data_IF_999688774982
#
_entry.id   IF_999688774982
#
_cell.length_a   1.000
_cell.length_b   1.000
_cell.length_c   1.000
_cell.angle_alpha   90.00
_cell.angle_beta   90.00
_cell.angle_gamma   90.00
#
_symmetry.space_group_name_H-M   'P 1'
#
loop_
_entity.id
_entity.type
_entity.pdbx_description
1 polymer ?
#
# COMPACT_ATOMS: atom_id res chain seq x y z
N UNK A 1 -6.95 -25.87 -5.31
CA UNK A 1 -5.57 -25.23 -5.79
C UNK A 1 -5.52 -25.75 -7.18
N UNK A 2 -5.35 -25.12 -8.23
CA UNK A 2 -4.65 -25.80 -9.55
C UNK A 2 -3.07 -26.13 -8.96
N UNK A 3 -2.20 -27.28 -9.63
CA UNK A 3 -1.02 -27.80 -9.44
C UNK A 3 0.05 -26.95 -10.06
N UNK A 4 0.93 -26.53 -9.38
CA UNK A 4 2.04 -25.53 -9.94
C UNK A 4 2.52 -26.67 -11.40
N UNK A 5 2.58 -25.79 -12.52
CA UNK A 5 3.10 -26.33 -13.51
C UNK A 5 4.40 -26.29 -13.76
N UNK A 6 5.19 -28.05 -13.62
CA UNK A 6 6.45 -28.79 -13.08
C UNK A 6 7.18 -28.33 -14.46
N UNK A 7 6.83 -27.90 -15.72
CA UNK A 7 7.94 -27.33 -16.89
C UNK A 7 7.97 -26.33 -17.20
N UNK A 8 7.97 -24.89 -16.47
CA UNK A 8 7.82 -23.66 -16.68
C UNK A 8 8.17 -22.95 -15.34
N UNK A 9 9.28 -21.93 -15.86
CA UNK A 9 9.40 -20.85 -14.59
C UNK A 9 8.22 -20.13 -13.69
N UNK A 10 8.11 -20.23 -12.67
CA UNK A 10 7.43 -19.81 -11.78
C UNK A 10 7.31 -18.10 -12.09
N UNK A 11 8.03 -17.77 -12.86
CA UNK A 11 8.14 -15.96 -13.28
C UNK A 11 8.24 -15.85 -14.55
N UNK A 12 7.46 -14.76 -15.49
CA UNK A 12 7.63 -14.42 -16.61
C UNK A 12 8.10 -12.74 -17.12
N UNK A 13 8.77 -12.70 -17.77
CA UNK A 13 9.11 -11.11 -17.96
C UNK A 13 9.07 -10.77 -19.55
N UNK A 14 7.82 -9.72 -19.57
CA UNK A 14 7.77 -9.31 -20.83
C UNK A 14 8.12 -7.68 -20.97
N UNK A 15 8.75 -7.69 -22.16
CA UNK A 15 9.45 -6.16 -22.55
C UNK A 15 8.61 -5.72 -23.53
N UNK A 16 7.89 -4.80 -22.62
CA UNK A 16 6.76 -3.47 -24.39
C UNK A 16 7.84 -2.44 -24.83
N UNK A 17 8.24 -2.40 -25.98
CA UNK A 17 9.12 -1.45 -26.40
C UNK A 17 8.68 0.10 -26.99
N UNK A 18 7.12 0.09 -26.35
CA UNK A 18 6.28 0.71 -27.17
C UNK A 18 6.84 1.95 -26.01
N UNK A 19 7.03 3.22 -26.77
CA UNK A 19 7.21 4.63 -25.70
C UNK A 19 5.92 5.02 -25.49
N UNK A 20 5.76 5.37 -23.61
CA UNK A 20 4.54 6.14 -23.42
C UNK A 20 4.90 7.55 -23.27
N UNK A 21 4.09 8.63 -22.63
CA UNK A 21 4.28 9.52 -22.15
C UNK A 21 5.13 9.56 -21.38
N UNK A 22 5.44 8.65 -20.23
CA UNK A 22 6.29 8.18 -19.33
C UNK A 22 7.16 7.63 -19.53
N UNK A 23 7.82 6.83 -20.38
CA UNK A 23 8.98 5.61 -20.63
C UNK A 23 9.24 5.17 -21.86
N UNK A 24 10.31 5.04 -21.76
CA UNK A 24 11.03 4.70 -23.86
C UNK A 24 10.24 3.11 -23.89
N UNK A 25 10.30 2.63 -22.69
CA UNK A 25 10.01 1.06 -22.81
C UNK A 25 9.21 0.69 -21.53
N UNK A 26 8.50 -0.59 -21.13
CA UNK A 26 7.83 -0.97 -20.15
C UNK A 26 8.24 -2.51 -19.85
N UNK A 27 9.07 -2.86 -18.70
CA UNK A 27 8.99 -4.33 -17.86
C UNK A 27 7.86 -4.56 -17.01
N UNK A 28 7.62 -5.92 -17.41
CA UNK A 28 6.13 -6.28 -16.48
C UNK A 28 7.31 -7.58 -15.80
N UNK A 29 7.54 -7.91 -14.76
CA UNK A 29 7.83 -8.52 -14.16
C UNK A 29 6.25 -9.70 -13.00
N UNK A 30 6.21 -10.75 -13.62
CA UNK A 30 5.21 -11.42 -13.14
C UNK A 30 6.03 -12.52 -12.46
N UNK A 31 5.40 -11.93 -11.02
CA UNK A 31 6.03 -13.66 -10.21
C UNK A 31 5.35 -14.24 -9.61
N UNK A 32 5.43 -15.48 -9.45
CA UNK A 32 4.30 -16.36 -8.52
C UNK A 32 4.82 -16.19 -6.91
N UNK A 33 3.46 -16.19 -6.16
CA UNK A 33 3.92 -15.59 -4.90
C UNK A 33 4.64 -16.86 -3.88
N UNK A 34 4.64 -18.16 -4.39
CA UNK A 34 5.45 -19.20 -4.01
C UNK A 34 6.86 -19.07 -3.86
N UNK A 35 7.05 -18.31 -4.33
CA UNK A 35 8.73 -18.35 -4.73
C UNK A 35 9.20 -16.95 -3.65
N UNK A 36 7.92 -16.16 -2.68
CA UNK A 36 8.72 -16.13 -1.93
C UNK A 36 7.72 -14.90 -1.14
N UNK A 37 7.78 -14.04 0.16
CA UNK A 37 6.91 -12.85 0.12
C UNK A 37 7.25 -11.42 -0.28
N UNK A 38 5.99 -11.00 -0.35
CA UNK A 38 6.19 -9.78 -1.22
C UNK A 38 7.65 -8.78 -0.68
N UNK A 39 7.96 -8.99 0.80
CA UNK A 39 9.30 -8.37 0.63
C UNK A 39 10.81 -8.88 0.03
N UNK A 40 10.73 -10.51 0.35
CA UNK A 40 11.59 -11.13 -0.13
C UNK A 40 12.01 -10.61 -1.75
N UNK A 41 10.72 -11.14 -2.26
CA UNK A 41 10.45 -10.54 -3.86
C UNK A 41 10.81 -9.64 -4.69
N UNK A 42 10.82 -8.23 -3.97
CA UNK A 42 11.28 -6.62 -3.67
C UNK A 42 12.48 -6.81 -3.31
N UNK A 43 13.12 -7.23 -2.66
CA UNK A 43 14.51 -7.11 -2.55
C UNK A 43 15.14 -7.97 -3.15
N UNK A 44 14.59 -9.42 -3.51
CA UNK A 44 15.84 -10.01 -4.65
C UNK A 44 15.73 -8.67 -6.30
N UNK A 45 14.91 -8.39 -6.51
CA UNK A 45 14.28 -7.35 -7.59
C UNK A 45 15.28 -6.33 -7.07
N UNK A 46 15.27 -5.50 -6.45
CA UNK A 46 16.23 -4.61 -5.52
C UNK A 46 17.46 -4.84 -5.70
N UNK A 47 17.67 -6.12 -5.63
CA UNK A 47 19.42 -7.05 -5.59
C UNK A 47 19.99 -6.35 -7.23
N UNK A 48 18.95 -6.68 -8.24
CA UNK A 48 19.11 -6.36 -9.56
C UNK A 48 19.66 -5.66 -9.90
N UNK A 49 19.25 -4.47 -9.22
CA UNK A 49 19.18 -2.99 -9.36
C UNK A 49 20.78 -2.13 -9.11
N UNK A 50 20.45 -1.52 -10.03
CA UNK A 50 21.95 -0.54 -9.34
C UNK A 50 21.94 0.73 -9.52
N UNK A 51 22.48 1.34 -8.87
CA UNK A 51 22.32 3.33 -9.01
C UNK A 51 22.41 3.56 -10.36
N UNK A 52 22.15 4.42 -10.75
CA UNK A 52 22.25 4.95 -12.24
C UNK A 52 22.89 5.94 -12.62
N UNK A 53 23.52 6.87 -11.25
CA UNK A 53 24.42 7.65 -11.12
C UNK A 53 25.69 6.95 -10.91
N UNK A 54 25.99 6.30 -10.40
CA UNK A 54 27.01 5.42 -9.93
C UNK A 54 26.94 3.83 -9.61
N UNK A 55 27.27 3.42 -10.75
CA UNK A 55 26.40 1.31 -10.80
C UNK A 55 27.56 0.94 -9.46
N UNK A 56 28.60 1.19 -9.06
CA UNK A 56 29.70 0.52 -8.46
C UNK A 56 28.92 0.97 -6.77
N UNK A 57 28.30 1.48 -6.20
CA UNK A 57 27.29 2.16 -5.18
C UNK A 57 26.25 1.12 -4.97
N UNK A 58 26.07 0.79 -3.90
CA UNK A 58 25.18 0.08 -3.40
C UNK A 58 23.96 0.74 -3.18
N UNK A 59 22.60 0.20 -3.67
CA UNK A 59 21.19 1.33 -2.89
C UNK A 59 20.91 1.47 -1.42
N UNK A 60 20.93 2.14 -1.40
CA UNK A 60 20.32 3.10 -0.15
C UNK A 60 19.40 3.41 0.12
N UNK A 61 18.65 2.05 1.22
CA UNK A 61 17.56 2.32 1.78
C UNK A 61 17.26 3.73 3.12
N UNK A 62 15.96 4.43 2.76
CA UNK A 62 16.00 5.29 4.27
C UNK A 62 16.23 4.72 5.01
N UNK A 63 16.98 5.18 6.07
CA UNK A 63 16.85 4.36 7.13
C UNK A 63 15.73 4.70 8.19
N UNK A 64 15.09 4.11 8.74
CA UNK A 64 14.01 4.54 9.95
C UNK A 64 15.04 4.97 11.26
N UNK A 65 14.99 6.35 11.59
CA UNK A 65 15.69 7.23 12.42
C UNK A 65 14.88 6.34 13.28
N UNK A 66 15.46 5.74 13.89
CA UNK A 66 15.14 5.36 15.70
C UNK A 66 15.63 6.82 16.43
N UNK A 67 14.72 6.41 17.81
CA UNK A 67 14.31 7.86 18.57
C UNK A 67 16.19 7.92 19.37
N UNK A 68 15.61 9.29 19.18
CA UNK A 68 17.31 9.87 19.86
C UNK A 68 18.17 9.42 21.08
N UNK A 69 19.82 9.24 20.54
CA UNK A 69 20.58 8.31 21.71
C UNK A 69 20.53 8.81 22.95
N UNK A 70 20.35 7.61 23.80
CA UNK A 70 20.49 7.73 25.48
C UNK A 70 21.78 8.14 25.81
N UNK A 71 22.00 9.48 25.53
CA UNK A 71 23.95 9.63 26.26
C UNK A 71 23.28 11.16 26.19
N UNK A 72 23.35 11.84 26.98
CA UNK A 72 23.31 12.61 27.97
C UNK A 72 23.00 13.16 29.06
N UNK A 73 23.88 13.76 29.86
CA UNK A 73 23.63 13.40 31.55
C UNK A 73 23.07 14.21 32.11
N UNK A 74 22.47 13.70 33.62
CA UNK A 74 21.73 14.35 34.85
C UNK A 74 21.97 15.28 34.80
N UNK A 75 20.42 16.13 35.03
CA UNK A 75 20.23 17.23 35.41
C UNK A 75 18.86 18.34 35.16
N UNK A 76 18.12 17.84 35.72
CA UNK A 76 17.07 19.11 35.36
C UNK A 76 15.45 18.96 35.40
N UNK A 77 14.71 18.92 36.08
CA UNK A 77 13.42 18.98 36.30
C UNK A 77 12.70 19.58 35.22
N UNK A 78 11.70 19.30 34.78
CA UNK A 78 10.09 19.96 33.53
C UNK A 78 10.20 19.79 32.69
N UNK A 79 9.66 18.47 31.67
CA UNK A 79 9.60 18.59 30.26
C UNK A 79 8.11 17.47 30.48
N UNK A 80 7.73 16.39 31.27
CA UNK A 80 6.41 15.38 31.69
C UNK A 80 4.94 16.59 31.85
N UNK A 81 4.66 17.61 30.65
CA UNK A 81 3.23 18.16 31.21
C UNK A 81 2.22 17.81 29.76
N UNK A 82 2.60 17.94 28.80
CA UNK A 82 2.34 17.73 27.54
C UNK A 82 2.25 16.72 26.19
N UNK A 83 2.70 15.54 26.61
CA UNK A 83 2.28 14.52 26.20
C UNK A 83 1.29 13.40 26.26
N UNK A 84 -0.06 13.79 26.58
CA UNK A 84 -1.30 13.16 26.17
C UNK A 84 -2.12 12.75 24.80
N UNK A 85 -2.60 14.26 24.21
CA UNK A 85 -3.56 14.21 23.05
C UNK A 85 -2.79 13.33 21.85
N UNK A 86 -1.52 14.04 21.47
CA UNK A 86 -1.33 13.41 20.10
C UNK A 86 -1.18 12.10 20.27
N UNK A 87 -0.13 11.60 21.50
CA UNK A 87 -0.54 9.71 21.34
C UNK A 87 -1.36 9.23 21.43
N UNK A 88 -2.38 9.47 22.62
CA UNK A 88 -3.76 9.23 22.48
C UNK A 88 -4.85 9.13 21.13
N UNK A 89 -4.59 10.35 20.15
CA UNK A 89 -4.87 9.96 19.13
C UNK A 89 -4.76 8.84 17.96
N UNK A 90 -3.46 9.07 18.18
CA UNK A 90 -2.94 7.87 16.96
C UNK A 90 -2.59 6.34 17.54
N UNK A 91 -2.66 6.30 18.93
CA UNK A 91 -3.06 4.90 19.81
C UNK A 91 -5.04 4.31 19.22
N UNK A 92 -5.78 5.50 19.55
CA UNK A 92 -6.86 5.14 18.92
C UNK A 92 -7.37 4.64 17.64
N UNK A 93 -6.57 5.92 16.76
CA UNK A 93 -6.71 5.41 15.31
C UNK A 93 -6.05 3.58 14.94
N UNK A 94 -5.13 3.42 15.64
CA UNK A 94 -4.09 2.07 16.02
C UNK A 94 -5.11 0.64 16.49
N UNK A 95 -5.87 1.34 17.57
CA UNK A 95 -6.72 0.86 17.93
C UNK A 95 -8.47 0.21 17.24
N UNK A 96 -8.93 1.38 16.60
CA UNK A 96 -10.08 1.60 16.16
C UNK A 96 -9.43 0.63 14.57
N UNK A 97 -8.44 0.62 13.88
CA UNK A 97 -8.09 0.06 13.17
C UNK A 97 -8.13 -1.61 12.98
N UNK A 98 -6.81 -1.98 14.18
CA UNK A 98 -6.90 -3.03 14.81
C UNK A 98 -8.33 -4.01 15.01
N UNK A 99 -9.09 -3.09 15.36
CA UNK A 99 -10.55 -3.44 16.32
C UNK A 99 -11.38 -4.01 14.35
N UNK A 100 -11.22 -2.92 13.75
CA UNK A 100 -12.04 -2.92 12.33
C UNK A 100 -11.33 -4.14 11.95
N UNK A 101 -9.98 -4.46 11.96
CA UNK A 101 -9.33 -5.60 10.86
C UNK A 101 -9.61 -6.98 11.72
N UNK A 102 -10.00 -6.68 13.37
CA UNK A 102 -10.54 -8.14 13.92
C UNK A 102 -12.16 -8.46 13.47
N UNK A 103 -13.01 -7.29 13.02
CA UNK A 103 -14.41 -7.15 12.58
C UNK A 103 -14.16 -7.88 11.56
N UNK A 104 -13.72 -7.30 10.36
CA UNK A 104 -13.33 -7.72 8.99
C UNK A 104 -13.24 -9.57 8.78
N UNK A 105 -12.50 -10.11 9.95
CA UNK A 105 -12.00 -11.42 9.38
C UNK A 105 -13.54 -12.14 9.91
N UNK A 106 -14.20 -11.30 10.51
CA UNK A 106 -15.61 -12.56 10.86
C UNK A 106 -17.11 -11.43 10.45
N UNK A 107 -17.30 -10.49 9.96
CA UNK A 107 -18.53 -9.58 8.84
C UNK A 107 -17.86 -9.46 7.43
N UNK A 108 -18.40 -9.69 6.89
CA UNK A 108 -18.46 -8.85 5.72
C UNK A 108 -18.60 -7.41 5.61
N UNK A 109 -18.23 -6.61 4.39
CA UNK A 109 -18.63 -5.29 4.48
C UNK A 109 -19.39 -5.59 3.43
N UNK A 110 -20.45 -4.42 3.50
CA UNK A 110 -21.79 -4.53 2.29
C UNK A 110 -20.98 -3.97 0.81
N UNK A 111 -21.91 -4.89 0.06
CA UNK A 111 -21.77 -4.60 -1.14
C UNK A 111 -21.57 -3.37 -1.85
N UNK A 112 -21.42 -2.96 -2.57
CA UNK A 112 -20.89 -1.60 -2.56
C UNK A 112 -20.34 -1.16 -4.27
N UNK A 113 -20.22 -0.10 -4.60
CA UNK A 113 -19.33 0.28 -5.74
C UNK A 113 -18.05 -0.18 -6.41
N UNK A 114 -17.33 -0.66 -5.12
CA UNK A 114 -16.26 -0.72 -5.27
C UNK A 114 -15.68 -1.88 -4.12
N UNK A 115 -16.93 -2.95 -4.23
CA UNK A 115 -16.94 -4.63 -3.45
C UNK A 115 -18.30 -5.13 -4.29
N UNK A 116 -17.90 -5.78 -5.23
CA UNK A 116 -18.90 -6.86 -6.08
C UNK A 116 -19.86 -7.85 -5.25
N UNK A 117 -18.95 -8.04 -4.08
CA UNK A 117 -19.39 -9.74 -3.30
C UNK A 117 -18.99 -10.54 -4.57
N UNK A 118 -19.13 -10.76 -5.58
CA UNK A 118 -19.25 -12.01 -6.42
C UNK A 118 -18.06 -12.70 -6.24
N UNK A 119 -18.58 -14.50 -5.72
CA UNK A 119 -17.92 -15.32 -6.18
C UNK A 119 -16.90 -15.38 -7.51
N UNK A 120 -15.48 -15.72 -7.19
CA UNK A 120 -14.62 -15.80 -8.25
C UNK A 120 -14.10 -14.34 -8.58
N UNK A 121 -14.00 -13.18 -8.33
CA UNK A 121 -13.86 -11.94 -8.73
C UNK A 121 -12.24 -12.07 -9.11
N UNK A 122 -11.62 -13.14 -8.03
CA UNK A 122 -9.90 -13.09 -8.19
C UNK A 122 -9.60 -13.35 -9.63
N UNK A 123 -10.69 -13.85 -10.81
CA UNK A 123 -10.64 -14.52 -11.96
C UNK A 123 -11.24 -13.55 -13.05
N UNK A 124 -11.75 -12.38 -12.28
CA UNK A 124 -12.15 -11.47 -13.56
C UNK A 124 -10.93 -10.67 -14.52
N UNK A 125 -11.33 -10.00 -15.27
CA UNK A 125 -10.54 -8.85 -16.17
C UNK A 125 -10.48 -7.70 -14.69
N UNK A 126 -9.46 -7.02 -14.94
CA UNK A 126 -8.77 -6.20 -14.02
C UNK A 126 -8.27 -5.06 -14.84
N UNK A 127 -8.77 -3.78 -14.95
CA UNK A 127 -7.63 -2.85 -14.89
C UNK A 127 -7.00 -2.30 -14.19
N UNK A 128 -5.42 -1.59 -14.64
CA UNK A 128 -4.45 -1.19 -14.40
C UNK A 128 -4.61 0.26 -14.38
N UNK A 129 -4.39 1.03 -13.75
CA UNK A 129 -4.49 2.75 -13.41
C UNK A 129 -2.94 3.30 -12.44
N UNK A 130 -2.77 4.20 -12.25
CA UNK A 130 -1.71 5.06 -11.98
C UNK A 130 -1.94 6.16 -11.37
N UNK A 131 -1.67 6.64 -10.67
CA UNK A 131 -1.29 8.50 -9.85
C UNK A 131 0.17 8.35 -9.58
N UNK A 132 0.52 9.61 -9.52
CA UNK A 132 1.73 9.78 -8.71
C UNK A 132 1.52 11.06 -7.86
N UNK A 133 1.79 10.83 -6.71
CA UNK A 133 1.66 12.54 -5.84
C UNK A 133 3.32 13.12 -5.29
N UNK A 134 3.50 13.63 -5.49
CA UNK A 134 4.77 14.59 -4.46
C UNK A 134 4.88 14.25 -3.10
N UNK A 135 6.14 13.83 -2.63
CA UNK A 135 6.16 13.37 -1.44
C UNK A 135 6.35 14.53 -0.78
N UNK A 136 6.55 15.69 -1.23
CA UNK A 136 7.03 17.15 -0.95
C UNK A 136 5.48 17.98 -0.01
N UNK A 137 4.54 17.74 -1.22
CA UNK A 137 3.14 18.30 -0.49
C UNK A 137 3.31 17.17 0.41
N UNK A 138 2.81 15.89 0.23
CA UNK A 138 2.46 14.82 1.41
C UNK A 138 3.27 15.11 2.92
N UNK A 139 4.50 15.30 2.82
CA UNK A 139 5.12 15.83 3.85
C UNK A 139 4.87 17.14 4.06
N UNK A 140 4.49 18.22 3.71
CA UNK A 140 3.87 19.70 4.25
C UNK A 140 1.94 19.22 5.10
N UNK A 141 1.27 18.49 4.08
CA UNK A 141 0.07 18.17 5.02
C UNK A 141 0.63 17.18 6.06
N UNK A 142 1.61 16.26 6.29
CA UNK A 142 1.84 15.74 7.30
C UNK A 142 3.02 16.82 8.66
N UNK A 143 3.23 17.62 8.26
CA UNK A 143 3.75 18.41 8.90
C UNK A 143 2.77 19.55 9.63
N UNK A 144 1.77 19.97 9.13
CA UNK A 144 0.67 20.61 9.56
C UNK A 144 0.05 20.29 10.58
N UNK A 145 -1.15 19.06 10.01
CA UNK A 145 -1.47 17.92 10.66
C UNK A 145 -0.69 17.41 11.60
N UNK A 146 0.25 17.59 11.88
CA UNK A 146 1.34 16.37 13.08
C UNK A 146 0.45 15.04 13.09
N UNK A 147 0.46 14.77 11.65
CA UNK A 147 0.59 13.64 11.77
C UNK A 147 1.27 12.31 10.74
N UNK A 148 1.26 10.93 10.47
CA UNK A 148 2.48 10.32 9.87
C UNK A 148 1.98 10.07 7.91
N UNK A 149 2.60 10.05 7.38
CA UNK A 149 2.61 10.11 5.93
C UNK A 149 1.52 9.06 5.37
N UNK A 150 1.39 8.02 5.81
CA UNK A 150 0.50 6.64 6.12
C UNK A 150 -1.01 7.52 5.83
N UNK A 151 -0.93 8.11 7.83
CA UNK A 151 -2.43 8.63 8.25
C UNK A 151 -2.87 9.59 7.02
N UNK A 152 -1.87 10.50 6.71
CA UNK A 152 -2.14 11.24 5.07
C UNK A 152 -2.85 11.01 3.84
N UNK A 153 -1.78 9.83 3.59
CA UNK A 153 -2.08 9.02 2.43
C UNK A 153 -3.41 8.20 2.63
N UNK A 154 -3.58 7.30 3.31
CA UNK A 154 -4.91 6.61 3.66
C UNK A 154 -6.10 7.57 3.70
N UNK A 155 -5.88 8.50 4.60
CA UNK A 155 -7.11 9.22 4.21
C UNK A 155 -7.59 10.01 3.17
N UNK A 156 -6.89 10.64 2.53
CA UNK A 156 -7.34 10.76 0.64
C UNK A 156 -7.43 9.49 -0.08
N UNK A 157 -7.09 8.50 0.22
CA UNK A 157 -7.64 7.56 -0.93
C UNK A 157 -8.72 7.06 0.16
N UNK A 158 -8.67 6.98 1.01
CA UNK A 158 -10.55 6.55 1.65
C UNK A 158 -11.40 7.79 1.25
N UNK A 159 -11.19 8.89 1.84
CA UNK A 159 -12.07 9.75 1.50
C UNK A 159 -12.67 9.81 -0.08
N UNK A 160 -11.15 9.73 -0.98
CA UNK A 160 -11.65 9.77 -2.04
C UNK A 160 -12.57 9.20 -2.68
N UNK A 161 -12.36 7.66 -2.21
CA UNK A 161 -12.89 6.29 -2.62
C UNK A 161 -14.67 6.76 -2.31
N UNK A 162 -14.70 7.49 -1.22
CA UNK A 162 -15.76 7.38 -0.19
C UNK A 162 -16.80 8.34 -1.17
N UNK A 163 -16.18 9.11 -1.82
CA UNK A 163 -16.90 10.58 -2.44
C UNK A 163 -16.93 10.35 -3.89
N UNK A 164 -16.35 8.97 -4.69
CA UNK A 164 -16.52 7.84 -5.68
C UNK A 164 -17.93 7.06 -5.50
N UNK A 165 -18.56 6.65 -4.20
CA UNK A 165 -19.23 5.66 -3.78
C UNK A 165 -20.41 6.76 -3.92
N UNK A 166 -20.03 7.77 -3.56
CA UNK A 166 -21.71 8.88 -3.33
C UNK A 166 -22.50 9.33 -4.20
N UNK A 167 -21.34 8.92 -5.49
CA UNK A 167 -21.86 9.44 -6.94
C UNK A 167 -22.18 8.62 -7.89
N UNK A 168 -21.92 7.15 -7.59
CA UNK A 168 -22.31 6.10 -8.45
C UNK A 168 -23.88 5.47 -7.93
N UNK A 169 -24.59 6.18 -6.75
CA UNK A 169 -25.53 5.63 -6.32
C UNK A 169 -26.44 6.83 -5.51
N UNK A 170 -27.85 6.99 -6.00
CA UNK A 170 -28.68 7.84 -5.32
C UNK A 170 -28.04 7.94 -3.45
N UNK A 171 -27.90 9.78 -3.13
CA UNK A 171 -26.82 9.62 -2.08
C UNK A 171 -27.76 8.80 -0.84
N UNK A 172 -26.85 8.80 0.18
CA UNK A 172 -26.87 8.36 1.39
C UNK A 172 -26.95 6.73 2.05
N UNK A 173 -25.97 6.09 1.01
CA UNK A 173 -26.10 4.36 1.33
C UNK A 173 -25.17 4.80 3.02
N UNK A 174 -25.30 4.42 4.03
CA UNK A 174 -24.24 4.26 5.22
C UNK A 174 -23.48 2.60 4.97
N UNK A 175 -23.58 1.90 3.91
CA UNK A 175 -22.52 0.89 3.61
C UNK A 175 -21.06 1.05 4.57
N UNK A 176 -20.81 0.01 5.07
CA UNK A 176 -19.69 -0.16 5.73
C UNK A 176 -18.61 -0.47 4.75
N UNK A 177 -17.54 0.06 4.57
CA UNK A 177 -16.68 -0.04 4.09
C UNK A 177 -15.41 0.00 4.61
N UNK A 178 -14.64 -1.07 4.71
CA UNK A 178 -13.24 -1.25 5.24
C UNK A 178 -12.10 -1.06 4.48
N UNK A 179 -11.20 -0.81 4.70
CA UNK A 179 -9.68 -1.24 3.77
C UNK A 179 -8.54 -1.35 4.62
N UNK A 180 -8.70 -2.73 4.42
CA UNK A 180 -7.30 -3.44 4.88
C UNK A 180 -6.13 -2.89 4.46
N UNK A 181 -4.94 -1.89 5.58
CA UNK A 181 -4.37 -1.32 5.31
C UNK A 181 -2.48 -2.33 5.89
N UNK A 182 -1.83 -2.91 4.56
CA UNK A 182 -1.27 -3.57 4.98
C UNK A 182 0.52 -2.66 5.11
N UNK A 183 0.89 -1.86 5.74
CA UNK A 183 1.49 -0.79 6.25
C UNK A 183 2.87 -1.73 6.58
N UNK A 184 4.11 -1.83 5.73
CA UNK A 184 5.33 -2.22 6.26
C UNK A 184 4.89 -3.10 7.44
N UNK A 185 4.63 -4.21 6.85
CA UNK A 185 4.42 -6.11 7.05
C UNK A 185 5.83 -6.55 7.81
N UNK A 186 6.62 -5.75 8.24
CA UNK A 186 7.49 -6.41 9.03
C UNK A 186 6.91 -6.68 10.47
N UNK A 187 5.78 -5.98 11.12
CA UNK A 187 5.20 -6.16 12.22
C UNK A 187 4.16 -7.80 12.02
N UNK A 188 3.71 -7.85 11.33
CA UNK A 188 2.46 -9.17 10.63
C UNK A 188 2.97 -9.96 11.18
N UNK A 189 4.86 -10.44 10.97
CA UNK A 189 5.56 -11.87 11.70
C UNK A 189 5.51 -11.88 12.96
N UNK A 190 5.29 -10.67 14.02
CA UNK A 190 6.09 -10.34 15.37
C UNK A 190 4.70 -10.71 16.06
N UNK A 191 3.11 -10.67 15.73
CA UNK A 191 1.88 -11.04 16.19
C UNK A 191 1.54 -12.53 17.02
N UNK A 192 2.05 -13.60 16.04
CA UNK A 192 1.94 -14.83 16.58
C UNK A 192 3.32 -15.53 17.02
N UNK A 193 3.77 -15.86 18.04
CA UNK A 193 5.07 -16.70 18.75
C UNK A 193 5.24 -17.57 17.58
N UNK A 194 6.70 -17.52 17.22
CA UNK A 194 7.27 -18.60 16.25
C UNK A 194 7.35 -20.16 16.80
N UNK A 195 6.58 -19.93 17.52
CA UNK A 195 6.54 -21.38 18.70
C UNK A 195 5.14 -21.98 17.99
N UNK A 196 4.41 -21.50 17.69
CA UNK A 196 2.82 -21.96 17.06
C UNK A 196 3.12 -22.86 15.19
N UNK A 197 3.76 -21.88 15.10
CA UNK A 197 3.68 -21.51 13.34
C UNK A 197 4.28 -23.28 12.86
N UNK A 198 5.15 -24.31 13.40
CA UNK A 198 5.66 -25.66 13.11
C UNK A 198 4.64 -26.96 12.81
N UNK A 199 3.57 -26.22 12.30
CA UNK A 199 2.42 -27.57 12.52
C UNK A 199 1.41 -26.74 10.99
N UNK A 200 1.58 -27.84 10.11
CA UNK A 200 0.81 -27.90 8.33
C UNK A 200 -0.48 -27.77 9.27
N UNK A 201 -1.30 -27.78 9.91
CA UNK A 201 -2.71 -27.42 10.46
C UNK A 201 -2.78 -25.67 10.49
N UNK A 202 -1.74 -25.69 11.63
CA UNK A 202 -1.76 -23.85 11.36
C UNK A 202 -1.41 -23.09 10.55
N UNK A 203 -0.32 -23.59 9.27
CA UNK A 203 -0.30 -22.60 8.30
C UNK A 203 -1.95 -22.97 7.54
N UNK A 204 -2.19 -23.57 7.70
CA UNK A 204 -3.82 -23.53 6.48
C UNK A 204 -4.93 -22.88 7.45
N UNK A 205 -4.85 -22.70 8.47
CA UNK A 205 -5.59 -22.20 9.20
C UNK A 205 -5.35 -20.63 9.24
N UNK A 206 -4.22 -20.15 9.46
CA UNK A 206 -3.50 -18.94 9.18
C UNK A 206 -3.75 -18.53 7.39
N UNK A 207 -3.65 -19.33 6.30
CA UNK A 207 -3.78 -18.73 5.18
C UNK A 207 -5.26 -18.79 4.79
N UNK A 208 -6.09 -19.35 5.46
CA UNK A 208 -7.60 -19.48 5.16
C UNK A 208 -8.06 -17.81 6.36
N UNK A 209 -7.27 -17.62 6.99
CA UNK A 209 -8.03 -16.41 7.73
C UNK A 209 -7.31 -15.20 7.20
N UNK A 210 -6.20 -15.17 6.83
CA UNK A 210 -5.73 -14.30 5.69
C UNK A 210 -6.68 -13.83 4.40
N UNK A 211 -6.75 -15.05 4.01
CA UNK A 211 -7.77 -15.29 2.42
C UNK A 211 -9.08 -14.53 3.17
N UNK A 212 -9.52 -14.90 4.66
CA UNK A 212 -11.28 -14.38 4.82
C UNK A 212 -11.00 -12.48 4.85
N UNK A 213 -10.10 -12.60 5.75
CA UNK A 213 -9.40 -10.83 6.21
C UNK A 213 -9.63 -10.34 5.19
N UNK A 214 -9.11 -10.83 3.90
CA UNK A 214 -9.33 -9.98 2.85
C UNK A 214 -10.12 -10.12 2.08
N UNK A 215 -10.87 -11.28 2.38
CA UNK A 215 -12.16 -11.59 1.04
C UNK A 215 -13.35 -10.67 1.66
N UNK A 216 -13.22 -10.16 2.88
CA UNK A 216 -14.31 -10.19 4.00
C UNK A 216 -14.14 -8.12 3.93
N UNK A 217 -12.49 -7.71 3.22
CA UNK A 217 -12.75 -6.16 3.37
C UNK A 217 -12.99 -5.39 2.34
N UNK A 218 -13.77 -4.09 2.05
CA UNK A 218 -13.73 -3.53 0.45
C UNK A 218 -13.12 -3.28 -0.15
N UNK A 219 -11.77 -2.63 0.16
CA UNK A 219 -10.44 -2.03 -0.51
C UNK A 219 -8.89 -2.71 0.36
N UNK A 220 -8.07 -2.96 -0.24
CA UNK A 220 -6.66 -2.98 0.01
C UNK A 220 -5.78 -2.05 -0.12
N UNK A 221 -5.21 -1.38 0.72
CA UNK A 221 -3.80 -0.66 0.22
C UNK A 221 -2.60 -1.11 1.37
N UNK A 222 -1.88 -1.69 0.07
CA UNK A 222 -0.52 -1.75 0.54
C UNK A 222 0.61 -0.31 0.54
N UNK A 223 1.65 -0.28 1.25
CA UNK A 223 2.83 0.84 1.01
C UNK A 223 3.43 0.07 1.28
N UNK A 224 4.78 0.12 0.50
CA UNK A 224 6.23 -0.37 0.51
C UNK A 224 6.88 0.84 0.48
N UNK A 225 8.27 1.31 1.47
CA UNK A 225 8.99 2.31 1.49
C UNK A 225 9.89 1.91 0.39
N UNK A 226 9.69 2.72 -0.53
CA UNK A 226 10.96 2.58 -1.62
C UNK A 226 12.25 3.35 -1.72
N UNK A 227 13.00 3.51 -2.58
CA UNK A 227 14.44 3.68 -2.96
C UNK A 227 14.51 5.64 -3.32
N UNK A 228 15.14 6.41 -2.47
CA UNK A 228 15.33 8.04 -3.07
C UNK A 228 16.26 7.86 -4.43
N UNK A 229 17.22 6.88 -4.41
CA UNK A 229 18.08 7.02 -5.55
C UNK A 229 17.78 6.51 -6.72
N UNK A 230 18.06 7.07 -7.52
CA UNK A 230 17.87 7.19 -9.23
C UNK A 230 18.01 5.31 -9.42
N UNK A 231 17.55 4.56 -9.67
CA UNK A 231 17.85 3.07 -10.39
C UNK A 231 18.22 2.83 -12.00
N UNK A 232 18.83 1.97 -12.36
CA UNK A 232 18.99 1.77 -13.30
C UNK A 232 18.82 -0.33 -13.59
N UNK A 233 18.46 -0.86 -14.87
CA UNK A 233 18.26 -1.77 -14.84
C UNK A 233 19.22 -2.16 -16.12
N UNK A 234 20.12 -2.98 -15.75
CA UNK A 234 21.46 -3.12 -17.00
C UNK A 234 21.47 -2.11 -17.84
N UNK A 235 22.01 -1.05 -16.99
CA UNK A 235 22.31 0.29 -17.72
C UNK A 235 21.19 1.67 -17.62
N UNK A 236 20.22 0.57 -18.07
CA UNK A 236 19.02 1.62 -18.55
C UNK A 236 18.04 2.02 -17.30
N UNK A 237 18.12 3.56 -17.22
CA UNK A 237 17.63 4.15 -16.13
C UNK A 237 16.02 3.64 -15.98
N UNK A 238 15.21 3.57 -15.00
CA UNK A 238 13.78 3.23 -14.52
C UNK A 238 13.35 4.90 -14.05
N UNK A 239 12.48 5.00 -14.35
CA UNK A 239 11.84 6.41 -14.56
C UNK A 239 10.99 6.35 -13.43
N UNK A 240 10.30 4.82 -13.11
CA UNK A 240 9.45 4.67 -12.31
C UNK A 240 8.88 3.52 -12.31
N UNK A 241 8.86 2.92 -11.31
CA UNK A 241 8.44 1.50 -10.34
C UNK A 241 6.98 1.57 -10.33
N UNK A 242 6.25 0.36 -10.20
CA UNK A 242 4.81 0.35 -9.79
C UNK A 242 5.20 -1.66 -9.35
N UNK A 243 4.87 -1.68 -8.10
CA UNK A 243 4.14 -3.20 -8.35
C UNK A 243 2.78 -3.47 -7.71
N UNK A 244 2.58 -4.82 -7.86
CA UNK A 244 0.73 -4.92 -8.11
C UNK A 244 0.57 -6.71 -7.26
N UNK A 245 -0.57 -6.95 -6.15
CA UNK A 245 -0.85 -8.31 -6.18
C UNK A 245 -1.69 -8.28 -6.88
N UNK A 246 -1.82 -9.88 -7.83
CA UNK A 246 -2.19 -10.50 -8.75
C UNK A 246 -3.24 -11.78 -7.90
N UNK A 247 -4.80 -11.68 -8.67
CA UNK A 247 -5.65 -12.68 -8.00
C UNK A 247 -6.36 -12.52 -6.27
N UNK A 248 -5.74 -11.40 -6.11
CA UNK A 248 -6.60 -11.24 -4.42
C UNK A 248 -8.13 -11.21 -4.71
N UNK A 249 -8.91 -11.95 -3.71
CA UNK A 249 -10.16 -11.70 -3.70
C UNK A 249 -11.29 -10.29 -3.55
N UNK A 250 -10.61 -9.26 -4.58
CA UNK A 250 -10.75 -8.12 -4.07
C UNK A 250 -11.13 -7.37 -5.28
N UNK A 251 -12.12 -6.76 -5.66
CA UNK A 251 -12.41 -5.53 -6.68
C UNK A 251 -11.39 -4.32 -7.25
N UNK A 252 -11.01 -3.97 -5.72
CA UNK A 252 -10.21 -2.51 -5.62
C UNK A 252 -9.40 -3.27 -4.91
N UNK A 253 -7.66 -2.85 -5.32
CA UNK A 253 -6.41 -3.23 -4.37
C UNK A 253 -5.46 -1.91 -5.29
N UNK A 254 -5.37 -1.30 -3.73
CA UNK A 254 -4.53 -0.64 -4.45
C UNK A 254 -2.64 -0.66 -3.87
N UNK A 255 -1.68 -0.27 -4.74
CA UNK A 255 -0.60 -0.83 -3.89
C UNK A 255 0.28 0.74 -3.98
N UNK A 256 1.32 0.68 -3.53
CA UNK A 256 2.06 2.27 -3.24
C UNK A 256 3.66 2.34 -3.16
N UNK A 257 4.45 2.87 -3.71
CA UNK A 257 5.62 2.66 -3.31
C UNK A 257 6.01 4.31 -3.75
N UNK A 258 7.14 4.83 -2.67
CA UNK A 258 7.86 5.31 -3.00
C UNK A 258 9.30 5.73 -3.81
N UNK A 259 9.27 6.51 -4.87
CA UNK A 259 10.72 6.97 -5.78
C UNK A 259 10.65 8.03 -6.07
N UNK A 260 12.20 8.35 -6.04
CA UNK A 260 13.05 9.68 -6.41
C UNK A 260 11.55 10.50 -6.22
N UNK A 261 11.39 11.05 -4.56
CA UNK A 261 10.95 11.96 -4.25
C UNK A 261 8.98 11.85 -4.59
N UNK A 262 8.85 10.75 -5.38
CA UNK A 262 7.70 10.66 -6.13
C UNK A 262 6.82 9.44 -4.93
N UNK A 263 5.64 9.66 -4.95
CA UNK A 263 4.58 8.64 -3.99
C UNK A 263 3.93 8.24 -5.30
N UNK A 264 4.26 6.55 -6.00
CA UNK A 264 3.44 6.06 -7.04
C UNK A 264 2.81 5.05 -6.45
N UNK A 265 1.64 5.35 -7.28
CA UNK A 265 0.24 4.92 -6.72
C UNK A 265 -0.15 3.97 -7.60
N UNK A 266 -0.72 2.80 -7.62
CA UNK A 266 -1.04 1.95 -8.62
C UNK A 266 -2.70 1.48 -8.39
N UNK A 267 -3.41 1.36 -9.22
CA UNK A 267 -5.31 0.95 -8.55
C UNK A 267 -5.33 -0.47 -9.60
N UNK A 268 -5.58 -1.83 -9.08
CA UNK A 268 -6.22 -2.64 -9.74
C UNK A 268 -7.44 -2.80 -9.30
N UNK A 269 -8.34 -2.35 -10.64
CA UNK A 269 -10.02 -2.17 -10.35
C UNK A 269 -10.52 -3.11 -11.56
N UNK A 270 -10.97 -3.74 -10.94
CA UNK A 270 -12.58 -4.57 -11.43
C UNK A 270 -12.84 -4.35 -12.85
N UNK A 271 -12.95 -4.62 -13.99
CA UNK A 271 -13.07 -3.86 -15.36
C UNK A 271 -14.77 -3.98 -14.94
N UNK A 272 -15.60 -2.79 -16.00
CA UNK A 272 -16.76 -2.92 -16.12
C UNK A 272 -17.61 -2.88 -14.91
N UNK A 273 -16.90 -2.59 -13.62
CA UNK A 273 -17.54 -2.51 -12.35
C UNK A 273 -17.35 -1.17 -11.59
N UNK A 274 -15.85 -1.04 -12.04
CA UNK A 274 -14.97 0.47 -10.88
C UNK A 274 -14.64 1.14 -12.36
N UNK A 275 -15.00 2.52 -12.55
CA UNK A 275 -14.38 3.40 -13.51
C UNK A 275 -13.14 4.15 -13.13
N UNK A 276 -11.89 3.61 -13.66
CA UNK A 276 -10.34 3.93 -12.75
C UNK A 276 -10.75 5.56 -12.85
N UNK A 277 -11.06 6.19 -13.88
CA UNK A 277 -10.69 7.90 -14.28
C UNK A 277 -11.44 8.57 -13.21
N UNK A 278 -12.74 8.16 -12.93
CA UNK A 278 -13.74 8.79 -12.02
C UNK A 278 -13.03 8.59 -10.83
N UNK A 279 -12.79 7.29 -10.14
CA UNK A 279 -11.91 7.08 -8.77
C UNK A 279 -10.80 7.84 -8.53
N UNK A 280 -9.80 8.02 -10.02
CA UNK A 280 -8.43 9.26 -9.66
C UNK A 280 -8.97 10.26 -9.21
N UNK A 281 -10.19 10.79 -10.83
CA UNK A 281 -10.54 12.22 -9.81
C UNK A 281 -10.64 12.74 -8.98
N UNK A 282 -11.33 12.05 -8.18
CA UNK A 282 -12.11 12.12 -6.77
C UNK A 282 -10.84 12.17 -5.71
N UNK A 283 -9.69 11.23 -5.95
CA UNK A 283 -8.47 11.29 -5.01
C UNK A 283 -7.72 12.46 -5.33
N UNK A 284 -7.74 12.90 -6.33
CA UNK A 284 -7.26 13.48 -6.76
C UNK A 284 -7.50 15.29 -6.14
N UNK A 285 -8.45 15.22 -6.29
CA UNK A 285 -9.91 16.65 -5.85
C UNK A 285 -9.41 16.43 -3.84
N UNK A 286 -9.50 15.04 -3.38
CA UNK A 286 -9.76 15.15 -2.03
C UNK A 286 -8.21 15.18 -1.65
N UNK A 287 -7.16 15.39 -2.66
CA UNK A 287 -5.78 15.40 -2.19
C UNK A 287 -5.39 17.20 -2.30
N UNK A 288 -5.59 17.63 -3.36
CA UNK A 288 -6.04 19.24 -3.48
C UNK A 288 -6.51 19.71 -2.32
N UNK A 289 -8.10 19.68 -1.86
CA UNK A 289 -8.91 19.77 -0.72
C UNK A 289 -8.17 19.76 0.21
N UNK A 290 -7.25 18.83 1.20
CA UNK A 290 -6.58 18.43 2.07
C UNK A 290 -5.36 19.14 1.93
N UNK A 291 -4.81 19.54 0.99
CA UNK A 291 -3.29 20.08 0.71
C UNK A 291 -3.35 21.94 1.20
N UNK A 292 -4.68 22.17 0.22
CA UNK A 292 -5.01 23.50 0.56
C UNK A 292 -5.44 24.01 1.63
N UNK A 293 -6.12 22.89 2.50
CA UNK A 293 -6.54 23.43 3.80
C UNK A 293 -5.08 23.31 4.99
N UNK A 294 -4.18 21.84 4.42
CA UNK A 294 -3.15 22.05 5.59
C UNK A 294 -2.09 23.48 5.19
N UNK A 295 -2.27 24.16 4.17
CA UNK A 295 -1.49 25.94 3.92
C UNK A 295 -2.02 26.43 4.55
N UNK A 296 -3.85 26.75 4.64
CA UNK A 296 -4.57 27.38 5.88
C UNK A 296 -4.28 27.47 6.94
N UNK A 297 -3.54 26.35 7.60
CA UNK A 297 -3.26 26.51 8.95
C UNK A 297 -2.03 27.15 9.69
N UNK A 298 -2.13 28.02 10.26
CA UNK A 298 -0.97 28.90 10.12
C UNK A 298 -0.35 28.12 11.53
#
# INVERSE_FOLDING_TARGET
MEQLPHNRPLWNIHIIKYPTSNAAGNLIFKLHHSLGDGYSLMADLLSCLQRADSPSVPLTFPTLTSAPNPNLSVGGTSIFRNIPKVLRSAFNTVSDFGWSLMKSSYVEDDISLIRSGNPGVEFKLVLISTMTFSLDDIKQIKTKLRVTINVVITGIIFLGTRLYMQEGRNKSTNEHSTALVLLNTKAIREYKSVKEIHKPYAEKAIAKYIYNTIKNSSMTLSNMIGLVERMALANHPIKSLYFMVAGEPKSLSITMISYMGKLKVAFKTEKDSIDPEKLKSYIQTVFEMILKAAHDIA
#
